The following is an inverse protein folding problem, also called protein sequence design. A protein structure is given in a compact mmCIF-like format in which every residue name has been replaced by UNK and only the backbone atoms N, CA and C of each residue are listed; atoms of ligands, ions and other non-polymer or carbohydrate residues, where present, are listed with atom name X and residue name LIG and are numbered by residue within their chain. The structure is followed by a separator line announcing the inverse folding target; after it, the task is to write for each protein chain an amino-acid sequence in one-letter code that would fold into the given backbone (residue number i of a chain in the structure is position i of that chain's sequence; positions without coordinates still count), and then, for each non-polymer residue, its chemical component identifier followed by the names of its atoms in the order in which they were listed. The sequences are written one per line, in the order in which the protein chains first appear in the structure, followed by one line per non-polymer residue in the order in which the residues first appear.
data_IF_843275419001
#
_entry.id   IF_843275419001
#
_cell.length_a   1.000
_cell.length_b   1.000
_cell.length_c   1.000
_cell.angle_alpha   90.00
_cell.angle_beta   90.00
_cell.angle_gamma   90.00
#
_symmetry.space_group_name_H-M   'P 1'
#
loop_
_entity.id
_entity.type
_entity.pdbx_description
1 polymer ?
#
# COMPACT_ATOMS: atom_id res chain seq x y z
N UNK A 1 -13.72 -23.42 30.51
CA UNK A 1 -14.32 -22.70 29.17
C UNK A 1 -13.73 -23.26 27.92
N UNK A 2 -12.14 -22.66 28.33
CA UNK A 2 -10.95 -22.50 27.50
C UNK A 2 -10.41 -23.93 26.79
N UNK A 3 -11.06 -25.41 27.16
CA UNK A 3 -10.57 -26.59 27.56
C UNK A 3 -10.28 -26.70 26.03
N UNK A 4 -11.24 -27.64 25.04
CA UNK A 4 -11.00 -28.00 24.04
C UNK A 4 -9.92 -27.40 22.80
N UNK A 5 -10.90 -26.31 22.84
CA UNK A 5 -10.50 -25.23 21.93
C UNK A 5 -8.45 -24.67 21.90
N UNK A 6 -8.57 -25.15 22.88
CA UNK A 6 -7.12 -24.42 23.90
C UNK A 6 -5.99 -25.97 23.16
N UNK A 7 -5.85 -26.92 23.16
CA UNK A 7 -5.32 -28.23 22.37
C UNK A 7 -5.71 -28.18 20.71
N UNK A 8 -6.76 -27.98 20.22
CA UNK A 8 -6.89 -27.46 19.15
C UNK A 8 -5.72 -26.71 18.19
N UNK A 9 -5.73 -24.91 19.29
CA UNK A 9 -4.76 -23.96 18.55
C UNK A 9 -4.02 -24.20 18.83
N UNK A 10 -3.28 -25.19 19.89
CA UNK A 10 -1.78 -25.43 20.10
C UNK A 10 -1.39 -26.19 19.13
N UNK A 11 -2.17 -27.34 18.44
CA UNK A 11 -1.98 -27.74 17.15
C UNK A 11 -1.96 -27.19 16.00
N UNK A 12 -2.95 -26.14 15.76
CA UNK A 12 -2.96 -25.60 14.48
C UNK A 12 -1.29 -24.63 14.80
N UNK A 13 -0.73 -24.34 15.63
CA UNK A 13 0.70 -23.36 15.79
C UNK A 13 1.54 -23.88 15.97
N UNK A 14 1.63 -25.41 16.23
CA UNK A 14 2.70 -26.47 16.41
C UNK A 14 2.71 -26.81 14.29
N UNK A 15 1.51 -27.03 13.73
CA UNK A 15 1.50 -27.02 12.13
C UNK A 15 1.87 -26.48 11.76
N UNK A 16 1.18 -24.99 12.18
CA UNK A 16 2.49 -23.60 11.57
C UNK A 16 3.75 -23.60 11.41
N UNK A 17 4.36 -23.94 12.52
CA UNK A 17 5.59 -23.87 13.10
C UNK A 17 6.24 -24.24 12.15
N UNK A 18 5.69 -25.89 12.47
CA UNK A 18 6.27 -27.75 11.38
C UNK A 18 6.41 -27.14 10.03
N UNK A 19 5.54 -26.31 9.67
CA UNK A 19 5.42 -26.05 7.97
C UNK A 19 6.42 -24.38 7.63
N UNK A 20 7.07 -24.12 8.82
CA UNK A 20 8.01 -22.88 8.59
C UNK A 20 7.12 -21.62 8.11
N UNK A 21 6.06 -21.48 8.45
CA UNK A 21 4.81 -20.24 8.23
C UNK A 21 4.65 -19.60 9.45
N UNK A 22 5.35 -19.66 10.02
CA UNK A 22 5.31 -18.92 11.82
C UNK A 22 6.05 -17.27 11.42
N UNK A 23 5.15 -16.57 11.96
CA UNK A 23 5.67 -15.46 11.82
C UNK A 23 6.04 -14.81 12.97
N UNK A 24 7.41 -14.64 12.92
CA UNK A 24 7.81 -13.74 14.80
C UNK A 24 7.89 -12.50 13.92
N UNK A 25 7.51 -11.74 14.77
CA UNK A 25 7.89 -9.77 15.35
C UNK A 25 9.32 -9.86 15.45
N UNK A 26 10.00 -9.03 14.41
CA UNK A 26 11.17 -8.71 14.79
C UNK A 26 11.31 -7.33 15.63
N UNK A 27 11.80 -6.73 17.03
CA UNK A 27 11.35 -5.50 17.86
C UNK A 27 12.71 -5.02 17.03
N UNK A 28 12.20 -3.77 16.81
CA UNK A 28 13.11 -2.58 16.45
C UNK A 28 13.17 -1.48 17.24
N UNK A 29 14.25 -0.47 17.54
CA UNK A 29 14.92 0.20 18.92
C UNK A 29 15.07 1.41 18.54
N UNK A 30 14.64 1.69 17.22
CA UNK A 30 15.24 2.88 17.00
C UNK A 30 13.83 3.58 16.02
N UNK A 31 14.23 4.82 15.65
CA UNK A 31 13.03 5.53 14.77
C UNK A 31 13.22 4.95 13.55
N UNK A 32 12.05 4.72 12.42
CA UNK A 32 11.97 4.20 11.71
C UNK A 32 12.55 4.90 10.29
N UNK A 33 13.64 4.65 9.50
CA UNK A 33 14.87 5.03 9.02
C UNK A 33 15.16 3.88 7.79
N UNK A 34 16.04 4.84 7.21
CA UNK A 34 16.60 3.93 6.29
C UNK A 34 17.91 2.56 6.82
N UNK A 35 18.63 3.68 8.10
CA UNK A 35 19.27 2.23 9.06
C UNK A 35 18.22 2.24 10.24
N UNK A 36 18.03 1.16 10.77
CA UNK A 36 17.25 0.80 11.98
C UNK A 36 18.25 0.22 12.96
N UNK A 37 18.26 -0.14 14.34
CA UNK A 37 18.30 -0.84 15.13
C UNK A 37 17.30 -2.10 15.22
N UNK A 38 18.06 -3.67 15.10
CA UNK A 38 17.17 -4.67 15.79
C UNK A 38 18.24 -5.64 16.03
N UNK A 39 17.30 -5.89 17.26
CA UNK A 39 18.47 -6.84 18.53
C UNK A 39 19.88 -6.52 18.72
N UNK A 40 20.04 -5.79 19.38
CA UNK A 40 21.42 -4.21 19.42
C UNK A 40 22.58 -4.08 18.19
N UNK A 41 21.50 -4.41 16.68
CA UNK A 41 22.45 -4.22 15.12
C UNK A 41 21.83 -3.28 14.63
N UNK A 42 22.66 -2.57 14.16
CA UNK A 42 22.48 -1.27 13.14
C UNK A 42 22.14 -2.30 11.67
N UNK A 43 21.24 -2.10 11.27
CA UNK A 43 20.71 -2.83 9.67
C UNK A 43 20.01 -1.72 8.70
N UNK A 44 20.62 -1.64 7.46
CA UNK A 44 19.86 -1.58 6.16
C UNK A 44 18.45 -1.78 6.33
N UNK A 45 17.41 -1.06 6.00
CA UNK A 45 16.03 -1.20 6.29
C UNK A 45 15.24 -1.09 5.13
N UNK A 46 15.16 -2.27 4.31
CA UNK A 46 14.52 -2.22 2.75
C UNK A 46 13.35 -3.02 2.70
N UNK A 47 13.09 -3.29 3.97
CA UNK A 47 11.11 -3.67 4.55
C UNK A 47 10.25 -2.65 4.34
N UNK A 48 10.59 -1.68 5.12
CA UNK A 48 9.67 -0.52 5.29
C UNK A 48 8.85 0.20 3.74
N UNK A 49 7.79 0.47 4.01
CA UNK A 49 7.15 0.97 2.44
C UNK A 49 7.28 2.61 3.32
N UNK A 50 8.03 3.25 3.53
CA UNK A 50 9.03 4.50 3.89
C UNK A 50 9.25 5.10 2.43
N UNK A 51 8.35 5.17 1.49
CA UNK A 51 8.99 5.34 0.09
C UNK A 51 9.57 6.85 -0.19
N UNK A 52 9.04 7.66 0.44
CA UNK A 52 9.36 9.05 0.69
C UNK A 52 10.59 9.71 1.99
N UNK A 53 10.71 8.30 2.62
CA UNK A 53 11.92 8.52 3.93
C UNK A 53 11.07 9.60 4.91
N UNK A 54 9.48 9.83 4.88
CA UNK A 54 9.43 10.68 5.88
C UNK A 54 8.88 9.89 7.49
N UNK A 55 9.07 8.77 7.25
CA UNK A 55 8.50 8.57 9.26
C UNK A 55 8.65 9.32 10.25
N UNK A 56 10.06 9.80 9.91
CA UNK A 56 11.33 10.22 10.67
C UNK A 56 11.41 11.86 10.63
N UNK A 57 11.11 12.45 9.93
CA UNK A 57 10.85 13.71 9.21
C UNK A 57 10.91 14.53 10.41
N UNK A 58 11.47 15.97 11.07
CA UNK A 58 11.67 16.65 11.64
C UNK A 58 10.40 17.44 11.54
N UNK A 59 9.99 17.90 10.41
CA UNK A 59 8.72 18.70 9.88
C UNK A 59 7.74 18.08 10.44
N UNK A 60 7.49 16.69 10.47
CA UNK A 60 6.31 16.09 10.36
C UNK A 60 5.93 15.77 11.89
N UNK A 61 7.00 15.40 12.76
CA UNK A 61 7.30 15.59 14.34
C UNK A 61 6.76 16.65 14.81
N UNK A 62 7.29 17.37 14.36
CA UNK A 62 7.27 19.09 14.79
C UNK A 62 5.67 19.58 14.49
N UNK A 63 5.15 19.51 13.52
CA UNK A 63 3.70 19.68 13.18
C UNK A 63 2.51 18.62 14.23
N UNK A 64 3.03 17.11 14.55
CA UNK A 64 2.42 16.58 15.20
C UNK A 64 2.34 17.12 16.53
N UNK A 65 3.50 17.59 17.13
CA UNK A 65 3.26 17.69 18.45
C UNK A 65 2.38 19.46 18.81
N UNK A 66 2.81 20.34 17.80
CA UNK A 66 1.54 21.35 17.39
C UNK A 66 -0.21 21.32 17.06
N UNK A 67 0.27 20.08 16.27
CA UNK A 67 -1.25 19.65 16.67
C UNK A 67 -1.71 19.00 17.98
N UNK A 68 -1.13 18.12 18.50
CA UNK A 68 -1.72 18.01 20.29
C UNK A 68 -1.66 18.79 21.32
N UNK A 69 -0.79 20.00 20.79
CA UNK A 69 -0.70 21.19 21.75
C UNK A 69 -2.22 21.95 21.71
N UNK A 70 -2.35 22.26 20.52
CA UNK A 70 -3.66 22.91 20.09
C UNK A 70 -5.12 22.15 19.96
N UNK A 71 -5.11 20.64 19.88
CA UNK A 71 -5.95 20.28 19.42
C UNK A 71 -6.59 19.03 20.37
N UNK A 72 -5.75 18.31 21.29
CA UNK A 72 -4.85 17.38 22.24
C UNK A 72 -5.24 15.97 21.68
N UNK A 73 -4.68 15.13 22.21
CA UNK A 73 -4.31 13.46 22.07
C UNK A 73 -5.35 13.34 21.31
N UNK A 74 -6.12 13.25 21.53
CA UNK A 74 -7.34 12.14 20.68
C UNK A 74 -8.68 12.96 21.02
N UNK A 75 -9.69 12.16 19.93
CA UNK A 75 -10.74 12.42 20.11
C UNK A 75 -12.17 11.93 20.86
N UNK A 76 -11.74 10.80 21.34
CA UNK A 76 -13.25 10.07 21.97
C UNK A 76 -13.86 10.28 21.15
N UNK A 77 -14.64 9.99 19.95
CA UNK A 77 -16.05 9.85 18.94
C UNK A 77 -15.45 9.42 17.75
N UNK A 78 -16.53 9.72 16.96
CA UNK A 78 -16.99 9.20 16.04
C UNK A 78 -16.96 10.73 15.05
N UNK A 79 -16.65 10.77 13.90
CA UNK A 79 -16.84 11.63 12.85
C UNK A 79 -18.03 13.10 13.32
N UNK A 80 -19.23 12.24 13.07
CA UNK A 80 -20.83 12.98 12.73
C UNK A 80 -21.09 13.39 14.22
N UNK A 81 -20.38 12.43 15.07
CA UNK A 81 -20.96 12.92 16.60
C UNK A 81 -20.12 13.85 16.93
N UNK A 82 -19.20 14.07 17.58
CA UNK A 82 -18.07 15.36 18.01
C UNK A 82 -16.46 14.94 17.63
N UNK A 83 -16.38 14.15 16.94
CA UNK A 83 -15.04 13.75 16.65
C UNK A 83 -14.42 13.99 15.86
N UNK A 84 -14.91 15.67 14.89
CA UNK A 84 -14.95 16.60 13.64
C UNK A 84 -14.10 17.58 13.91
N UNK A 85 -12.48 18.22 14.47
CA UNK A 85 -12.28 19.09 14.02
C UNK A 85 -11.73 20.05 12.64
N UNK A 86 -11.35 20.69 12.78
CA UNK A 86 -11.09 21.90 11.31
C UNK A 86 -10.10 21.07 10.68
N UNK A 87 -8.81 20.97 11.39
CA UNK A 87 -7.96 20.21 10.81
C UNK A 87 -8.25 18.94 10.04
N UNK A 88 -9.37 18.22 10.50
CA UNK A 88 -9.62 16.83 9.60
C UNK A 88 -10.50 17.50 8.20
N UNK A 89 -10.90 18.32 8.71
CA UNK A 89 -11.44 19.37 7.10
C UNK A 89 -10.11 19.91 6.50
N UNK A 90 -9.32 20.38 6.64
CA UNK A 90 -8.28 20.66 6.08
C UNK A 90 -6.97 19.52 5.28
N UNK A 91 -6.75 18.57 6.18
CA UNK A 91 -6.78 17.49 5.60
C UNK A 91 -7.10 16.67 4.24
N UNK A 92 -8.70 16.64 4.25
CA UNK A 92 -9.49 16.13 3.49
C UNK A 92 -9.48 17.38 2.15
N UNK A 93 -9.27 18.04 2.45
CA UNK A 93 -8.78 19.29 1.43
C UNK A 93 -7.60 18.73 0.34
N UNK A 94 -6.62 18.97 1.59
CA UNK A 94 -5.23 18.71 1.18
C UNK A 94 -4.79 17.35 0.34
N UNK A 95 -5.78 16.09 0.59
CA UNK A 95 -5.46 14.85 0.27
C UNK A 95 -6.66 15.79 -1.37
N UNK A 96 -7.84 16.08 -1.53
CA UNK A 96 -8.66 16.42 -2.66
C UNK A 96 -7.71 17.14 -3.30
N UNK A 97 -7.32 18.36 -3.19
CA UNK A 97 -5.88 18.76 -3.60
C UNK A 97 -5.18 18.30 -4.54
N UNK A 98 -4.44 17.41 -4.01
CA UNK A 98 -3.44 16.82 -4.32
C UNK A 98 -4.04 15.37 -5.56
N UNK A 99 -4.46 14.58 -5.39
CA UNK A 99 -5.31 13.84 -6.09
C UNK A 99 -6.20 14.90 -7.41
N UNK A 100 -6.32 15.96 -7.31
CA UNK A 100 -6.90 16.33 -8.10
C UNK A 100 -8.68 16.04 -8.35
N UNK A 101 -8.76 15.65 -7.19
CA UNK A 101 -10.73 15.18 -6.81
C UNK A 101 -11.45 16.53 -6.24
N UNK A 102 -12.66 15.81 -6.40
CA UNK A 102 -13.73 16.51 -5.58
C UNK A 102 -13.82 16.59 -4.67
N UNK A 103 -13.97 15.59 -3.66
CA UNK A 103 -14.28 15.58 -2.03
C UNK A 103 -13.25 14.34 -2.00
N UNK A 104 -13.43 14.03 -0.45
CA UNK A 104 -12.52 13.52 0.67
C UNK A 104 -13.06 12.91 1.67
N UNK A 105 -12.94 11.78 2.24
CA UNK A 105 -13.51 11.70 3.26
C UNK A 105 -12.10 10.05 4.52
N UNK A 106 -11.76 10.81 5.31
CA UNK A 106 -11.04 9.98 6.09
C UNK A 106 -11.24 8.95 6.81
N UNK A 107 -10.29 8.18 7.15
CA UNK A 107 -10.33 6.49 7.65
C UNK A 107 -9.16 6.32 8.76
N UNK A 108 -9.53 5.52 9.54
CA UNK A 108 -8.20 5.24 10.27
C UNK A 108 -7.31 4.34 10.01
N UNK A 109 -7.66 3.76 8.65
CA UNK A 109 -6.69 2.97 7.67
C UNK A 109 -7.10 2.84 6.30
N UNK A 110 -6.35 2.48 5.08
CA UNK A 110 -6.71 2.18 4.05
C UNK A 110 -7.66 0.99 4.13
N UNK A 111 -7.11 -0.13 4.70
CA UNK A 111 -8.06 -1.16 4.98
C UNK A 111 -9.34 -0.84 5.33
N UNK A 112 -9.60 0.06 6.03
CA UNK A 112 -11.19 0.62 6.45
C UNK A 112 -11.64 0.98 5.49
N UNK A 113 -10.88 1.94 4.85
CA UNK A 113 -11.28 3.00 3.60
C UNK A 113 -11.87 2.15 2.11
N UNK A 114 -10.89 0.92 2.02
CA UNK A 114 -11.70 0.13 1.02
C UNK A 114 -12.58 -1.04 1.73
N UNK A 115 -12.80 -1.32 2.68
CA UNK A 115 -13.86 -2.32 3.51
C UNK A 115 -15.10 -1.48 3.23
N UNK A 116 -14.69 -0.08 3.49
CA UNK A 116 -15.98 0.51 3.55
C UNK A 116 -16.73 1.83 2.43
N UNK A 117 -16.54 0.99 1.29
CA UNK A 117 -16.54 1.58 -0.34
C UNK A 117 -18.00 0.85 -0.59
N UNK A 118 -18.01 -0.43 -0.97
CA UNK A 118 -18.62 -0.92 -1.42
C UNK A 118 -19.91 -1.38 -0.68
N UNK A 119 -20.45 -1.88 0.65
CA UNK A 119 -21.71 -1.93 1.02
C UNK A 119 -22.50 -0.54 1.04
N UNK A 120 -22.08 0.52 1.17
CA UNK A 120 -23.00 1.81 1.14
C UNK A 120 -23.01 2.32 -0.36
N UNK A 121 -22.48 1.80 -1.77
CA UNK A 121 -22.81 2.27 -2.86
C UNK A 121 -23.32 1.08 -4.00
N UNK A 122 -23.12 0.00 -3.37
CA UNK A 122 -23.76 -1.15 -4.25
C UNK A 122 -24.58 -1.87 -3.61
N UNK A 123 -25.33 -2.75 -4.15
CA UNK A 123 -26.56 -4.18 -3.82
C UNK A 123 -26.63 -5.09 -4.50
N UNK A 124 -27.98 -5.82 -4.65
CA UNK A 124 -28.21 -7.10 -5.08
C UNK A 124 -27.75 -6.91 -6.49
N UNK A 125 -28.59 -5.73 -7.28
CA UNK A 125 -28.64 -5.67 -8.05
C UNK A 125 -27.52 -5.24 -9.40
N UNK A 126 -26.24 -4.46 -8.64
CA UNK A 126 -25.10 -3.98 -9.18
C UNK A 126 -24.04 -5.30 -8.90
N UNK A 127 -22.76 -4.95 -9.89
CA UNK A 127 -21.81 -5.99 -10.20
C UNK A 127 -20.55 -4.98 -9.75
N UNK A 128 -19.29 -5.80 -9.30
CA UNK A 128 -18.02 -5.33 -8.85
C UNK A 128 -17.52 -6.33 -9.87
N UNK A 129 -16.20 -5.94 -10.51
CA UNK A 129 -15.05 -6.79 -10.97
C UNK A 129 -13.79 -6.16 -10.52
N UNK A 130 -13.51 -7.26 -9.94
CA UNK A 130 -12.60 -7.49 -9.19
C UNK A 130 -10.96 -7.71 -9.63
N UNK A 131 -10.09 -7.38 -9.79
CA UNK A 131 -8.81 -8.22 -10.24
C UNK A 131 -8.20 -9.18 -8.86
N UNK A 132 -7.47 -9.89 -9.47
CA UNK A 132 -7.68 -11.51 -8.81
C UNK A 132 -6.25 -10.70 -7.68
N UNK A 133 -5.32 -9.95 -7.77
CA UNK A 133 -4.55 -9.67 -7.03
C UNK A 133 -4.66 -8.47 -6.26
N UNK A 134 -5.70 -8.01 -5.97
CA UNK A 134 -6.20 -6.94 -5.33
C UNK A 134 -5.35 -7.34 -4.00
N UNK A 135 -5.31 -6.11 -2.61
CA UNK A 135 -5.00 -5.88 -1.97
C UNK A 135 -6.63 -7.05 -0.75
N UNK A 136 -5.94 -7.79 0.15
CA UNK A 136 -6.79 -8.12 0.87
C UNK A 136 -8.00 -7.35 2.13
N UNK A 137 -7.95 -5.70 1.86
CA UNK A 137 -8.90 -5.11 2.18
C UNK A 137 -10.19 -4.75 1.11
N UNK A 138 -9.52 -4.94 -0.23
CA UNK A 138 -10.65 -4.57 -1.11
C UNK A 138 -11.78 -6.00 -1.43
N UNK A 139 -10.59 -7.38 -1.16
CA UNK A 139 -11.33 -8.59 -1.67
C UNK A 139 -11.84 -8.67 -0.19
N UNK A 140 -12.13 -8.62 1.07
CA UNK A 140 -12.76 -8.15 2.00
C UNK A 140 -14.00 -7.37 1.72
N UNK A 141 -13.47 -6.20 1.46
CA UNK A 141 -14.82 -4.94 1.55
C UNK A 141 -15.85 -5.50 0.52
N UNK A 142 -14.72 -6.30 -0.67
CA UNK A 142 -16.39 -6.41 -1.78
C UNK A 142 -16.98 -7.94 -1.06
N UNK A 143 -16.32 -9.20 -0.07
CA UNK A 143 -16.86 -9.96 0.25
C UNK A 143 -18.26 -9.32 1.32
N UNK A 144 -18.24 -8.53 1.60
CA UNK A 144 -19.15 -7.98 2.73
C UNK A 144 -20.23 -7.17 1.98
N UNK A 145 -20.17 -6.48 0.33
CA UNK A 145 -21.03 -6.26 -0.33
C UNK A 145 -21.95 -7.13 -1.11
N UNK A 146 -23.36 -6.82 -1.03
CA UNK A 146 -24.27 -8.59 -1.52
C UNK A 146 -23.88 -8.10 -3.47
N UNK A 147 -23.57 -7.17 -4.10
CA UNK A 147 -23.23 -7.12 -5.51
C UNK A 147 -22.96 -8.25 -6.01
N UNK A 148 -22.97 -8.89 -7.47
CA UNK A 148 -22.68 -9.69 -7.71
C UNK A 148 -20.90 -9.19 -8.17
N UNK A 149 -20.30 -10.75 -8.20
CA UNK A 149 -18.92 -10.32 -7.79
C UNK A 149 -18.61 -11.32 -9.14
N UNK A 150 -17.94 -10.31 -10.10
CA UNK A 150 -16.42 -11.16 -11.06
C UNK A 150 -15.20 -10.65 -10.41
N UNK A 151 -13.97 -11.87 -11.01
CA UNK A 151 -12.58 -11.46 -10.81
C UNK A 151 -12.21 -11.76 -11.99
N UNK A 152 -11.36 -11.00 -12.68
CA UNK A 152 -10.51 -11.03 -13.55
C UNK A 152 -9.10 -11.20 -13.26
N UNK A 153 -8.15 -12.37 -14.15
CA UNK A 153 -6.96 -12.25 -13.93
C UNK A 153 -5.91 -11.40 -14.08
N UNK A 154 -4.98 -11.11 -13.30
CA UNK A 154 -4.39 -10.11 -12.86
C UNK A 154 -3.48 -8.93 -13.84
N UNK A 155 -3.95 -7.82 -14.23
CA UNK A 155 -3.59 -6.93 -15.37
C UNK A 155 -4.46 -7.68 -16.99
N UNK A 156 -5.13 -8.76 -17.18
CA UNK A 156 -5.63 -9.14 -17.83
C UNK A 156 -6.98 -8.18 -18.97
N UNK A 157 -6.59 -7.56 -19.54
CA UNK A 157 -7.75 -6.74 -20.11
C UNK A 157 -8.97 -7.71 -20.83
N UNK A 158 -8.86 -8.45 -21.40
CA UNK A 158 -9.39 -9.70 -22.48
C UNK A 158 -10.05 -10.31 -20.97
N UNK A 159 -9.67 -10.85 -20.08
CA UNK A 159 -10.53 -11.17 -19.22
C UNK A 159 -11.31 -10.19 -18.57
N UNK A 160 -10.48 -9.13 -18.16
CA UNK A 160 -11.58 -7.90 -17.71
C UNK A 160 -13.10 -7.72 -18.64
N UNK A 161 -12.70 -7.30 -19.87
CA UNK A 161 -13.83 -6.91 -20.87
C UNK A 161 -14.57 -8.59 -20.93
N UNK A 162 -14.47 -9.65 -20.87
CA UNK A 162 -15.48 -10.62 -20.52
C UNK A 162 -16.29 -10.80 -19.43
N UNK A 163 -15.73 -10.04 -18.28
CA UNK A 163 -16.21 -10.01 -16.95
C UNK A 163 -16.96 -9.04 -17.20
N UNK A 164 -16.49 -7.77 -17.95
CA UNK A 164 -17.83 -6.47 -18.13
C UNK A 164 -18.61 -7.21 -19.25
N UNK A 165 -18.47 -7.76 -19.93
CA UNK A 165 -19.64 -8.60 -21.25
C UNK A 165 -20.88 -8.73 -19.92
N UNK A 166 -20.22 -10.64 -19.39
CA UNK A 166 -21.00 -10.71 -18.43
C UNK A 166 -22.30 -9.84 -17.19
N UNK A 167 -21.62 -8.83 -16.81
CA UNK A 167 -21.85 -7.82 -16.01
C UNK A 167 -23.06 -6.64 -16.46
N UNK A 168 -23.51 -6.92 -17.75
CA UNK A 168 -24.27 -6.28 -18.44
C UNK A 168 -25.87 -6.09 -18.28
N UNK A 169 -26.45 -7.03 -17.30
CA UNK A 169 -27.35 -7.18 -16.70
C UNK A 169 -27.80 -6.70 -15.66
N UNK A 170 -26.57 -6.53 -14.74
CA UNK A 170 -26.25 -5.41 -13.64
C UNK A 170 -26.40 -3.84 -13.72
N UNK A 171 -27.48 -3.40 -13.02
CA UNK A 171 -27.49 -1.57 -12.98
C UNK A 171 -26.43 -0.98 -13.19
N UNK A 172 -25.66 -1.37 -12.28
CA UNK A 172 -24.70 -0.47 -11.76
C UNK A 172 -23.06 -1.47 -12.16
N UNK A 173 -22.04 -0.85 -12.67
CA UNK A 173 -20.74 -2.09 -12.30
C UNK A 173 -19.82 -0.75 -11.99
N UNK A 174 -18.66 -2.05 -11.49
CA UNK A 174 -17.32 -0.97 -10.81
C UNK A 174 -16.18 -1.85 -10.93
N UNK A 175 -15.22 -1.14 -11.85
CA UNK A 175 -14.13 -1.95 -11.93
C UNK A 175 -12.73 -1.69 -10.54
N UNK A 176 -12.24 -2.43 -9.99
CA UNK A 176 -11.54 -2.30 -8.45
C UNK A 176 -10.15 -3.18 -8.86
N UNK A 177 -9.50 -2.35 -8.89
CA UNK A 177 -7.91 -2.19 -9.05
C UNK A 177 -6.91 -1.77 -7.91
N UNK A 178 -5.76 -2.40 -7.41
CA UNK A 178 -4.50 -1.65 -7.03
C UNK A 178 -3.78 -1.34 -8.28
N UNK A 179 -3.86 0.08 -7.65
CA UNK A 179 -2.91 1.20 -8.80
C UNK A 179 -1.25 0.39 -8.64
N UNK A 180 -0.44 0.02 -7.82
CA UNK A 180 0.28 -0.88 -7.59
C UNK A 180 0.78 -1.95 -6.77
N UNK A 181 0.77 -3.04 -7.64
CA UNK A 181 0.77 -4.77 -6.84
C UNK A 181 1.63 -4.97 -5.91
N UNK A 182 1.08 -5.23 -4.35
CA UNK A 182 2.56 -5.00 -3.14
C UNK A 182 3.12 -6.11 -3.13
N UNK A 183 3.24 -7.20 -3.99
CA UNK A 183 4.41 -8.26 -4.39
C UNK A 183 4.87 -8.11 -5.31
N UNK A 184 4.61 -7.87 -6.38
CA UNK A 184 4.91 -7.76 -7.59
C UNK A 184 6.17 -6.34 -8.09
N UNK A 185 5.40 -5.00 -7.69
CA UNK A 185 5.81 -4.09 -7.71
C UNK A 185 4.95 -2.99 -9.41
N UNK A 186 4.08 -3.83 -10.11
CA UNK A 186 3.41 -4.03 -11.56
C UNK A 186 2.20 -3.22 -11.11
N UNK A 187 2.67 -1.88 -12.23
CA UNK A 187 1.41 -1.14 -12.06
C UNK A 187 -0.08 -1.70 -12.87
N UNK A 188 -0.78 -1.48 -12.45
CA UNK A 188 -2.07 -1.80 -13.33
C UNK A 188 -2.03 -0.78 -14.60
N UNK A 189 -2.58 -1.29 -16.15
CA UNK A 189 -3.08 -0.61 -17.36
C UNK A 189 -3.84 0.51 -16.77
N UNK A 190 -4.08 1.15 -16.56
CA UNK A 190 -5.16 1.87 -16.13
C UNK A 190 -5.69 2.80 -17.29
N UNK A 191 -5.00 3.02 -17.78
CA UNK A 191 -5.65 3.67 -19.69
C UNK A 191 -6.64 3.14 -20.32
N UNK A 192 -6.64 1.54 -20.44
CA UNK A 192 -6.67 0.23 -21.04
C UNK A 192 -8.01 0.09 -19.66
N UNK A 193 -8.04 0.09 -18.78
CA UNK A 193 -8.92 -0.15 -18.15
C UNK A 193 -9.95 1.22 -18.32
N UNK A 194 -9.60 2.26 -17.93
CA UNK A 194 -10.35 3.23 -18.27
C UNK A 194 -11.17 3.37 -19.73
N UNK A 195 -10.46 3.21 -20.54
CA UNK A 195 -11.18 2.47 -22.00
C UNK A 195 -12.18 1.65 -21.90
N UNK A 196 -12.23 0.32 -21.49
CA UNK A 196 -12.98 -0.45 -21.07
C UNK A 196 -13.89 0.00 -20.45
N UNK A 197 -13.66 1.12 -19.28
CA UNK A 197 -15.00 1.13 -17.87
C UNK A 197 -16.05 2.22 -18.88
N UNK A 198 -15.03 3.23 -20.04
CA UNK A 198 -16.22 4.33 -20.54
C UNK A 198 -17.04 3.15 -21.61
N UNK A 199 -16.59 2.36 -22.38
CA UNK A 199 -17.09 1.41 -23.22
C UNK A 199 -18.30 0.62 -22.68
N UNK A 200 -18.12 0.16 -21.27
CA UNK A 200 -18.97 -1.02 -20.70
C UNK A 200 -19.88 0.53 -19.47
N UNK A 201 -19.97 1.35 -19.49
CA UNK A 201 -20.65 1.97 -18.62
C UNK A 201 -20.15 1.42 -17.00
N UNK A 202 -18.98 1.41 -16.77
CA UNK A 202 -18.68 1.17 -15.80
C UNK A 202 -17.85 2.25 -14.83
N UNK A 203 -17.94 2.09 -13.53
CA UNK A 203 -17.19 3.30 -12.63
C UNK A 203 -15.65 2.74 -12.05
N UNK A 204 -14.93 3.60 -11.77
CA UNK A 204 -13.56 2.94 -11.53
C UNK A 204 -12.90 3.27 -10.19
N UNK A 205 -12.36 2.12 -9.77
CA UNK A 205 -11.82 2.40 -8.18
C UNK A 205 -10.31 2.08 -8.58
N UNK A 206 -9.26 2.66 -7.62
CA UNK A 206 -7.84 2.27 -7.56
C UNK A 206 -7.41 2.49 -6.22
N UNK A 207 -6.87 1.79 -6.01
CA UNK A 207 -5.73 1.99 -4.58
C UNK A 207 -4.79 2.52 -4.56
N UNK A 208 -4.27 3.25 -4.26
CA UNK A 208 -3.26 4.16 -4.41
C UNK A 208 -2.07 3.75 -3.21
N UNK A 209 -2.59 2.96 -2.70
CA UNK A 209 -1.32 2.91 -1.79
C UNK A 209 0.03 2.57 -1.80
N UNK A 210 0.40 1.97 -2.79
CA UNK A 210 1.73 2.01 -3.14
C UNK A 210 2.22 2.65 -4.75
N UNK A 211 1.27 3.10 -4.96
CA UNK A 211 1.27 4.60 -6.56
C UNK A 211 1.74 6.19 -5.92
N UNK A 212 0.59 6.43 -4.91
CA UNK A 212 0.64 7.19 -4.38
C UNK A 212 2.35 8.04 -4.06
N UNK A 213 2.78 8.73 -3.78
CA UNK A 213 4.17 9.48 -3.68
C UNK A 213 5.27 9.06 -4.33
N UNK A 214 4.84 7.86 -5.37
CA UNK A 214 5.83 6.70 -6.04
C UNK A 214 5.93 6.84 -7.66
N UNK A 215 4.41 6.82 -7.86
CA UNK A 215 3.96 6.64 -10.00
C UNK A 215 4.04 8.33 -10.43
N UNK A 216 3.80 8.35 -11.56
CA UNK A 216 3.82 9.84 -11.95
C UNK A 216 5.06 11.21 -12.29
N UNK A 217 5.30 12.00 -12.62
CA UNK A 217 5.74 12.98 -12.65
C UNK A 217 6.29 13.72 -11.36
N UNK A 218 5.42 13.91 -10.65
CA UNK A 218 5.39 14.63 -9.17
C UNK A 218 4.77 13.37 -8.02
N UNK A 219 5.01 12.33 -8.32
CA UNK A 219 4.52 11.14 -7.31
C UNK A 219 3.21 11.23 -7.29
N UNK A 220 2.32 11.79 -8.15
CA UNK A 220 0.61 11.49 -7.58
C UNK A 220 0.17 10.51 -8.22
N UNK A 221 0.93 9.33 -8.12
CA UNK A 221 -0.32 8.09 -8.77
C UNK A 221 0.29 8.15 -9.77
N UNK A 222 -0.78 6.43 -10.21
CA UNK A 222 -1.05 6.02 -10.97
C UNK A 222 -1.86 7.13 -12.21
N UNK A 223 -2.60 7.59 -11.50
CA UNK A 223 -3.59 8.59 -12.43
C UNK A 223 -2.69 9.19 -13.13
N UNK A 224 -1.87 9.97 -12.72
CA UNK A 224 -0.79 11.13 -13.02
C UNK A 224 -0.05 10.46 -14.17
N UNK A 225 0.89 9.13 -14.08
CA UNK A 225 1.19 7.93 -14.69
C UNK A 225 0.55 8.02 -16.34
N UNK A 226 -0.87 7.75 -16.38
CA UNK A 226 -1.34 7.72 -17.55
C UNK A 226 -2.20 8.51 -18.18
N UNK A 227 -1.81 10.17 -17.14
CA UNK A 227 -2.75 11.38 -17.82
C UNK A 227 -4.45 11.14 -17.57
N UNK A 228 -5.03 10.30 -16.66
CA UNK A 228 -6.05 9.87 -15.93
C UNK A 228 -6.81 11.02 -15.01
N UNK A 229 -5.60 11.73 -14.15
CA UNK A 229 -6.21 12.15 -13.03
C UNK A 229 -7.67 12.99 -13.64
N UNK A 230 -8.29 12.99 -12.46
CA UNK A 230 -9.89 13.20 -12.51
C UNK A 230 -10.66 12.55 -13.06
N UNK A 231 -10.10 11.47 -14.12
CA UNK A 231 -11.30 10.51 -14.59
C UNK A 231 -11.24 9.53 -14.11
N UNK A 232 -10.74 9.27 -13.06
CA UNK A 232 -11.05 7.50 -12.22
C UNK A 232 -12.12 8.22 -10.91
N UNK A 233 -13.28 7.91 -10.72
CA UNK A 233 -14.14 7.82 -9.59
C UNK A 233 -14.41 8.37 -8.18
N UNK A 234 -13.49 6.76 -8.09
CA UNK A 234 -12.69 6.54 -6.33
C UNK A 234 -11.31 6.44 -6.46
N UNK A 235 -10.41 7.01 -5.47
CA UNK A 235 -9.21 6.98 -5.19
C UNK A 235 -9.58 6.27 -3.50
N UNK A 236 -8.39 5.12 -3.41
CA UNK A 236 -8.19 5.43 -1.75
C UNK A 236 -6.88 4.95 -1.79
N UNK A 237 -6.07 5.38 -0.54
CA UNK A 237 -4.85 5.93 0.06
C UNK A 237 -4.71 5.75 1.52
N UNK A 238 -3.69 5.54 1.37
CA UNK A 238 -2.88 5.86 3.03
C UNK A 238 -1.79 6.69 3.50
N UNK A 239 -2.19 7.38 4.78
CA UNK A 239 -1.11 7.92 5.14
C UNK A 239 0.47 6.97 5.90
N UNK A 240 -0.15 5.51 5.74
CA UNK A 240 0.70 4.50 6.37
C UNK A 240 1.90 4.10 5.46
N UNK A 241 2.42 4.74 4.42
CA UNK A 241 3.36 4.63 3.70
C UNK A 241 3.79 5.68 3.37
N UNK A 242 4.02 6.25 1.69
CA UNK A 242 4.81 7.22 1.32
C UNK A 242 4.28 8.19 1.89
N UNK A 243 3.09 8.77 2.64
CA UNK A 243 2.35 10.05 3.30
C UNK A 243 2.98 9.93 4.50
N UNK A 244 4.18 9.40 4.94
CA UNK A 244 4.59 9.94 6.40
C UNK A 244 4.71 8.68 7.32
N UNK A 245 4.11 7.18 6.92
CA UNK A 245 4.15 6.54 7.34
C UNK A 245 3.30 6.21 9.28
N UNK A 246 1.94 7.06 9.79
CA UNK A 246 1.58 6.91 10.05
C UNK A 246 -0.05 5.93 10.25
N UNK A 247 -0.55 5.87 11.14
CA UNK A 247 -1.56 5.34 10.26
C UNK A 247 -3.11 6.39 9.80
N UNK A 248 -3.92 5.79 8.88
CA UNK A 248 -4.81 7.03 8.56
C UNK A 248 -4.88 6.63 7.01
N UNK A 249 -6.33 6.67 6.43
CA UNK A 249 -6.64 6.05 5.27
C UNK A 249 -8.00 7.20 5.02
N UNK A 250 -7.93 6.99 3.48
CA UNK A 250 -8.54 8.18 3.13
C UNK A 250 -9.89 7.75 1.56
N UNK A 251 -10.93 7.78 1.37
CA UNK A 251 -10.83 7.78 0.13
C UNK A 251 -11.17 8.80 -0.69
N UNK A 252 -11.17 9.02 -1.59
CA UNK A 252 -11.25 10.78 -2.39
C UNK A 252 -11.74 10.59 -3.74
N UNK A 253 -12.84 11.06 -4.53
CA UNK A 253 -13.28 11.01 -5.66
C UNK A 253 -14.60 11.99 -6.04
N UNK A 254 -15.49 11.37 -6.47
CA UNK A 254 -17.06 12.32 -6.58
C UNK A 254 -17.34 12.73 -5.54
N UNK A 255 -17.80 13.85 -5.36
CA UNK A 255 -18.81 14.22 -4.55
C UNK A 255 -19.56 13.41 -3.92
N UNK A 256 -20.64 13.31 -4.68
CA UNK A 256 -21.95 12.40 -4.30
C UNK A 256 -21.47 11.05 -3.70
N UNK A 257 -20.54 10.54 -4.29
CA UNK A 257 -19.87 9.09 -3.73
C UNK A 257 -19.39 9.19 -2.22
N UNK A 258 -18.73 10.50 -1.96
CA UNK A 258 -18.12 11.03 -0.46
C UNK A 258 -19.29 11.08 0.09
N UNK A 259 -20.28 11.60 0.09
CA UNK A 259 -21.08 12.08 1.02
C UNK A 259 -21.60 10.67 1.28
N UNK A 260 -22.32 10.13 0.15
CA UNK A 260 -22.63 8.58 0.24
C UNK A 260 -21.91 7.71 1.52
N UNK A 261 -20.30 7.74 1.41
CA UNK A 261 -19.81 7.17 2.07
C UNK A 261 -19.99 7.86 3.99
N UNK A 262 -19.94 9.26 3.48
CA UNK A 262 -20.35 9.81 5.23
C UNK A 262 -21.38 9.16 5.60
N UNK A 263 -22.46 9.09 5.33
CA UNK A 263 -23.65 8.61 5.19
C UNK A 263 -23.66 7.37 5.99
N UNK A 264 -23.36 6.36 4.97
CA UNK A 264 -23.49 4.76 5.12
C UNK A 264 -22.35 4.23 5.35
N UNK A 265 -21.17 4.41 5.38
CA UNK A 265 -20.15 3.72 5.27
C UNK A 265 -19.51 3.33 6.67
N UNK A 266 -20.14 2.11 7.39
CA UNK A 266 -19.87 1.76 8.50
C UNK A 266 -18.41 1.58 9.90
N UNK A 267 -17.15 1.40 8.46
CA UNK A 267 -15.73 1.68 9.12
C UNK A 267 -15.61 3.10 9.76
N UNK A 268 -16.55 4.38 8.51
CA UNK A 268 -16.03 5.58 9.27
C UNK A 268 -17.18 5.99 10.42
N UNK A 269 -18.19 5.47 10.32
CA UNK A 269 -19.66 6.10 10.98
C UNK A 269 -19.09 5.32 13.28
N UNK A 270 -18.20 4.33 12.66
CA UNK A 270 -18.56 3.79 14.14
C UNK A 270 -17.05 3.38 14.49
N UNK A 271 -15.90 3.70 13.75
CA UNK A 271 -14.84 4.19 14.38
C UNK A 271 -14.40 5.52 14.91
N UNK A 272 -13.33 5.45 15.74
CA UNK A 272 -12.89 6.33 16.47
C UNK A 272 -12.02 7.54 14.90
N UNK A 273 -12.05 9.09 14.71
CA UNK A 273 -11.42 10.01 14.44
C UNK A 273 -9.95 9.62 14.50
N UNK A 274 -9.37 10.31 13.25
CA UNK A 274 -8.16 10.09 13.57
C UNK A 274 -7.44 11.20 14.39
N UNK A 275 -6.28 10.64 15.39
CA UNK A 275 -5.90 11.60 16.46
C UNK A 275 -5.30 12.76 15.89
N UNK A 276 -5.57 13.95 16.18
CA UNK A 276 -4.89 15.54 16.21
C UNK A 276 -3.34 14.99 15.39
N UNK A 277 -2.76 14.41 16.31
CA UNK A 277 -0.99 14.34 15.67
C UNK A 277 -0.71 13.61 14.70
N UNK A 278 -2.00 13.16 13.97
CA UNK A 278 -1.43 12.49 12.63
C UNK A 278 -2.03 13.52 11.54
N UNK A 279 -2.85 14.10 12.22
CA UNK A 279 -3.85 14.87 11.02
C UNK A 279 -3.07 16.27 11.14
N UNK A 280 -2.61 16.93 11.49
CA UNK A 280 -1.42 17.74 11.63
C UNK A 280 0.04 17.59 10.93
N UNK A 281 0.83 16.23 11.44
CA UNK A 281 1.51 15.79 10.39
C UNK A 281 1.05 15.14 9.08
N UNK A 282 0.00 15.06 8.75
CA UNK A 282 -0.41 14.44 7.56
C UNK A 282 -1.28 16.26 6.38
N UNK A 283 -1.18 17.07 7.08
CA UNK A 283 -1.70 18.55 6.31
C UNK A 283 -0.16 19.16 6.02
N UNK A 284 1.16 19.15 6.82
CA UNK A 284 2.32 19.13 6.81
C UNK A 284 3.25 18.85 5.77
N UNK A 285 2.69 17.15 5.65
CA UNK A 285 3.30 16.49 4.67
C UNK A 285 2.84 16.78 2.69
N UNK A 286 1.48 17.15 2.87
CA UNK A 286 1.10 17.64 1.84
C UNK A 286 1.49 18.64 1.27
N UNK A 287 1.68 19.77 2.29
CA UNK A 287 2.61 20.98 2.03
C UNK A 287 4.16 20.98 1.31
N UNK A 288 4.95 19.77 2.35
CA UNK A 288 5.98 19.48 1.54
C UNK A 288 5.85 19.00 0.24
N UNK A 289 5.54 18.56 -0.04
CA UNK A 289 4.79 17.62 -1.82
C UNK A 289 4.28 18.53 -2.43
N UNK A 290 3.98 19.71 -1.67
CA UNK A 290 3.31 20.90 -2.48
C UNK A 290 4.55 21.98 -3.45
N UNK A 291 5.53 21.55 -2.10
CA UNK A 291 6.74 22.63 -2.23
C UNK A 291 7.83 22.39 -3.25
N UNK A 292 8.03 20.76 -3.44
CA UNK A 292 8.82 20.35 -3.69
C UNK A 292 8.65 19.07 -4.30
N UNK A 293 9.36 18.28 -5.47
CA UNK A 293 9.40 17.20 -5.86
C UNK A 293 10.77 16.25 -5.76
N UNK A 294 12.03 17.25 -5.06
CA UNK A 294 12.92 16.71 -4.33
C UNK A 294 12.93 14.88 -3.74
N UNK A 295 11.97 14.82 -2.82
CA UNK A 295 11.68 13.28 -2.48
C UNK A 295 11.92 12.47 -3.43
N UNK A 296 10.53 12.62 -4.57
CA UNK A 296 9.96 12.11 -5.23
C UNK A 296 11.15 11.80 -6.21
N UNK A 297 11.53 12.65 -6.90
CA UNK A 297 13.16 12.98 -8.21
C UNK A 297 14.24 11.97 -7.02
N UNK A 298 14.43 11.62 -5.90
CA UNK A 298 15.54 10.71 -5.66
C UNK A 298 14.88 9.56 -5.31
N UNK A 299 13.71 9.30 -4.93
CA UNK A 299 13.10 8.05 -4.99
C UNK A 299 13.40 7.17 -6.25
N UNK A 300 12.75 8.06 -7.29
CA UNK A 300 12.90 7.23 -8.48
C UNK A 300 14.66 7.05 -8.76
N UNK A 301 15.58 7.87 -8.89
CA UNK A 301 17.04 8.31 -9.05
C UNK A 301 17.35 6.95 -7.98
N UNK A 302 17.22 6.75 -6.85
CA UNK A 302 17.53 5.56 -5.95
C UNK A 302 17.25 4.42 -6.37
N UNK A 303 15.36 4.05 -7.00
CA UNK A 303 14.82 3.25 -7.55
C UNK A 303 16.02 2.25 -8.83
N UNK A 304 16.04 3.40 -9.90
CA UNK A 304 16.99 3.01 -10.84
C UNK A 304 17.90 2.82 -10.67
N UNK A 305 18.90 3.64 -9.94
CA UNK A 305 20.62 3.00 -8.99
C UNK A 305 20.30 1.39 -8.72
N UNK A 306 19.34 0.93 -7.66
CA UNK A 306 18.93 -0.22 -7.13
C UNK A 306 19.18 -1.26 -8.08
N UNK A 307 18.16 -1.00 -8.91
CA UNK A 307 17.84 -1.95 -10.16
C UNK A 307 18.77 -2.06 -11.22
N UNK A 308 19.40 -1.08 -11.40
CA UNK A 308 20.88 -1.47 -12.35
C UNK A 308 21.80 -2.20 -11.91
N UNK A 309 22.02 -2.14 -10.51
CA UNK A 309 22.65 -3.00 -10.11
C UNK A 309 22.49 -4.15 -10.09
N UNK A 310 21.58 -4.14 -9.51
CA UNK A 310 21.08 -6.22 -9.01
C UNK A 310 20.97 -6.22 -10.31
N UNK A 311 20.44 -6.21 -11.86
CA UNK A 311 20.14 -6.61 -12.81
C UNK A 311 21.86 -6.94 -12.98
N UNK A 312 22.64 -5.76 -13.18
CA UNK A 312 23.73 -6.47 -13.50
C UNK A 312 24.70 -7.24 -12.46
N UNK A 313 24.40 -7.43 -11.13
CA UNK A 313 24.99 -8.73 -10.31
C UNK A 313 24.18 -10.25 -11.13
N UNK A 314 23.59 -9.79 -11.62
CA UNK A 314 22.85 -11.49 -12.51
C UNK A 314 21.48 -11.60 -12.09
N UNK A 315 20.91 -10.75 -11.32
CA UNK A 315 19.72 -11.58 -10.23
C UNK A 315 18.51 -10.89 -10.87
N UNK A 316 17.72 -12.04 -11.46
CA UNK A 316 16.30 -11.98 -11.74
C UNK A 316 15.27 -11.12 -10.82
N UNK A 317 14.82 -9.44 -11.70
CA UNK A 317 14.11 -8.32 -10.92
C UNK A 317 13.02 -8.47 -11.66
N UNK A 318 11.54 -8.53 -11.02
CA UNK A 318 10.70 -8.18 -12.19
C UNK A 318 10.39 -7.20 -12.59
N UNK A 319 10.05 -6.54 -14.08
CA UNK A 319 10.02 -5.52 -14.48
C UNK A 319 8.94 -4.73 -13.66
N UNK A 320 9.50 -3.41 -13.25
CA UNK A 320 8.20 -2.46 -12.24
C UNK A 320 8.81 -1.08 -12.81
N UNK A 321 7.42 0.07 -12.57
CA UNK A 321 7.91 1.15 -12.12
C UNK A 321 8.05 1.67 -10.93
N UNK A 322 7.59 1.05 -10.04
CA UNK A 322 7.27 1.47 -8.88
C UNK A 322 8.71 1.51 -8.13
N UNK A 323 8.79 1.42 -6.97
CA UNK A 323 9.76 1.19 -5.65
C UNK A 323 10.29 0.32 -5.05
N UNK A 324 8.89 -0.65 -5.32
CA UNK A 324 9.08 -1.98 -5.47
C UNK A 324 9.95 -3.30 -6.23
N UNK A 325 10.62 -3.55 -5.40
CA UNK A 325 11.98 -4.55 -6.41
C UNK A 325 11.94 -5.67 -5.87
N UNK A 326 10.84 -7.03 -7.07
CA UNK A 326 10.90 -8.15 -6.28
C UNK A 326 12.05 -8.93 -7.26
N UNK A 327 13.22 -9.54 -5.90
CA UNK A 327 13.67 -10.49 -6.36
C UNK A 327 13.40 -11.79 -6.44
N UNK A 328 13.39 -12.63 -7.60
CA UNK A 328 12.83 -13.48 -7.97
C UNK A 328 14.15 -14.71 -7.31
N UNK A 329 13.82 -15.64 -6.69
CA UNK A 329 14.20 -17.01 -6.10
C UNK A 329 13.39 -18.24 -6.73
N UNK A 330 11.96 -18.01 -6.33
CA UNK A 330 11.23 -19.00 -7.11
C UNK A 330 10.95 -19.93 -6.01
N UNK A 331 11.88 -20.50 -4.99
CA UNK A 331 12.16 -22.19 -3.93
C UNK A 331 11.82 -21.39 -2.76
N UNK A 332 10.71 -21.69 -1.92
CA UNK A 332 10.37 -21.37 -0.46
C UNK A 332 11.52 -21.08 0.29
N UNK A 333 12.28 -22.24 0.49
CA UNK A 333 13.10 -22.09 1.78
C UNK A 333 14.40 -21.40 1.14
N UNK A 334 14.67 -21.24 -0.32
CA UNK A 334 16.07 -20.65 -0.42
C UNK A 334 15.65 -19.00 -0.43
N UNK A 335 14.38 -18.42 -0.24
CA UNK A 335 14.14 -17.39 -0.17
C UNK A 335 13.98 -17.20 1.66
N UNK A 336 13.64 -17.89 2.65
CA UNK A 336 14.06 -17.82 3.74
C UNK A 336 15.57 -17.59 4.14
N UNK A 337 16.01 -18.41 3.76
CA UNK A 337 17.45 -18.89 4.04
C UNK A 337 18.24 -17.22 3.18
N UNK A 338 18.05 -17.05 2.39
CA UNK A 338 18.41 -15.82 1.45
C UNK A 338 18.34 -14.47 2.19
N UNK A 339 17.03 -14.28 3.10
CA UNK A 339 16.66 -13.44 3.88
C UNK A 339 17.07 -13.38 5.29
N UNK A 340 17.66 -14.58 5.81
CA UNK A 340 18.40 -14.70 6.97
C UNK A 340 19.92 -14.32 6.84
N UNK A 341 20.30 -14.77 5.55
CA UNK A 341 21.90 -14.37 5.54
C UNK A 341 22.09 -13.27 5.19
N UNK A 342 21.24 -12.11 4.30
CA UNK A 342 21.29 -10.81 4.39
C UNK A 342 21.40 -10.06 5.94
N UNK A 343 20.25 -10.74 6.40
CA UNK A 343 20.07 -9.77 8.08
C UNK A 343 21.38 -9.93 8.53
N UNK A 344 22.44 -11.09 8.37
CA UNK A 344 23.69 -11.54 8.77
C UNK A 344 25.14 -10.12 7.99
N UNK A 345 24.70 -10.22 6.72
CA UNK A 345 25.38 -8.87 6.31
C UNK A 345 24.89 -7.59 6.48
N UNK A 346 23.61 -7.54 7.26
CA UNK A 346 23.46 -6.22 8.00
C UNK A 346 22.39 -5.08 7.08
N UNK A 347 21.52 -5.87 6.46
CA UNK A 347 20.40 -5.80 5.54
C UNK A 347 18.99 -6.70 5.83
N UNK A 348 17.86 -5.50 6.03
CA UNK A 348 16.75 -6.02 6.84
C UNK A 348 15.99 -6.25 5.25
N UNK A 349 15.68 -7.66 5.36
CA UNK A 349 14.67 -7.77 4.21
C UNK A 349 13.52 -9.00 4.50
N UNK A 350 12.67 -9.24 3.61
CA UNK A 350 11.65 -10.49 3.78
C UNK A 350 11.48 -11.22 2.76
N UNK A 351 11.42 -12.28 3.17
CA UNK A 351 11.17 -13.61 1.86
C UNK A 351 10.12 -13.54 1.67
N UNK A 352 9.26 -13.34 0.81
CA UNK A 352 7.86 -14.16 0.49
C UNK A 352 7.59 -15.21 -0.31
N UNK A 353 6.77 -16.15 -0.02
CA UNK A 353 6.23 -17.31 -0.24
C UNK A 353 4.96 -17.52 -0.29
N UNK A 354 4.98 -18.68 -0.63
CA UNK A 354 3.50 -19.25 -0.56
C UNK A 354 2.64 -19.41 1.28
N UNK A 355 1.42 -18.78 1.40
CA UNK A 355 0.49 -18.23 0.55
C UNK A 355 0.67 -17.11 0.07
N UNK A 356 1.39 -16.01 0.50
CA UNK A 356 1.52 -14.59 0.39
C UNK A 356 1.51 -14.01 -1.07
N UNK A 357 2.35 -14.89 -1.71
CA UNK A 357 2.29 -14.88 -3.07
C UNK A 357 2.37 -16.66 -3.80
N UNK A 358 2.03 -16.88 -5.12
CA UNK A 358 1.66 -18.30 -5.57
C UNK A 358 3.13 -19.76 -5.21
N UNK A 359 2.99 -20.31 -5.63
CA UNK A 359 3.42 -21.72 -5.31
C UNK A 359 4.94 -21.27 -6.68
N UNK A 360 5.86 -21.67 -6.62
CA UNK A 360 7.28 -21.51 -7.32
C UNK A 360 7.48 -20.03 -7.68
N UNK A 361 6.70 -19.00 -6.86
CA UNK A 361 6.72 -17.38 -7.41
C UNK A 361 7.79 -16.63 -6.15
N UNK A 362 8.45 -17.89 -5.01
CA UNK A 362 9.21 -16.90 -4.08
C UNK A 362 9.98 -16.05 -4.38
N UNK A 363 10.29 -14.71 -3.64
CA UNK A 363 11.21 -13.66 -4.02
C UNK A 363 11.69 -12.95 -2.62
N UNK A 364 12.53 -11.98 -3.02
CA UNK A 364 12.60 -10.82 -1.64
C UNK A 364 12.12 -10.10 -1.70
N UNK A 365 11.27 -9.56 -1.44
CA UNK A 365 10.55 -7.53 -1.89
C UNK A 365 11.41 -6.85 -0.91
N UNK A 366 12.08 -6.33 -1.99
CA UNK A 366 12.93 -4.66 -1.55
C UNK A 366 12.21 -3.95 -1.82
N UNK A 367 11.87 -3.14 -0.67
CA UNK A 367 11.45 -1.43 -0.51
C UNK A 367 12.60 -0.71 -0.81
N UNK A 368 12.37 0.25 -2.22
CA UNK A 368 13.90 1.38 -1.89
C UNK A 368 12.86 2.55 -1.43
N UNK A 369 13.93 3.62 -0.85
CA UNK A 369 13.42 4.99 -0.40
C UNK A 369 14.32 6.06 0.14
N UNK A 370 13.69 6.81 -0.64
CA UNK A 370 14.19 8.40 -0.88
C UNK A 370 14.83 8.70 0.23
N UNK A 371 15.05 8.35 1.47
CA UNK A 371 16.03 8.10 2.80
C UNK A 371 17.21 7.07 2.72
N UNK A 372 17.57 6.24 1.48
CA UNK A 372 18.68 5.32 1.05
C UNK A 372 19.42 6.66 0.95
N UNK A 373 20.81 6.37 1.33
CA UNK A 373 22.02 6.65 0.14
C UNK A 373 22.65 6.07 -0.54
N UNK A 374 23.53 6.48 -1.81
CA UNK A 374 23.50 5.78 -2.51
C UNK A 374 24.53 4.47 -2.13
N UNK A 375 25.20 5.19 -1.22
CA UNK A 375 26.07 4.18 -0.47
C UNK A 375 25.56 2.89 0.66
N UNK A 376 24.37 3.72 1.21
CA UNK A 376 23.58 2.62 1.33
C UNK A 376 23.16 1.40 0.19
N UNK A 377 22.53 2.09 -0.78
CA UNK A 377 22.26 1.13 -2.03
C UNK A 377 23.39 -0.14 -2.42
N UNK A 378 24.19 0.85 -2.51
CA UNK A 378 25.86 -0.05 -3.27
C UNK A 378 25.90 -1.09 -1.86
N UNK A 379 25.92 -0.91 -0.92
CA UNK A 379 26.20 -1.74 0.32
C UNK A 379 25.15 -2.90 0.51
N UNK A 380 23.02 -2.80 0.04
CA UNK A 380 22.83 -3.48 -0.16
C UNK A 380 22.79 -4.84 -1.84
N UNK A 381 23.54 -3.76 -2.32
CA UNK A 381 23.97 -5.06 -3.50
C UNK A 381 24.88 -5.53 -3.45
N UNK A 382 25.99 -5.04 -2.88
CA UNK A 382 27.06 -5.88 -2.11
C UNK A 382 26.54 -6.93 -1.85
N UNK A 383 25.85 -6.56 -0.44
CA UNK A 383 25.31 -8.18 0.45
C UNK A 383 24.73 -9.15 -0.53
N UNK A 384 23.61 -8.65 -1.25
CA UNK A 384 22.59 -9.59 -1.92
C UNK A 384 23.69 -10.67 -2.98
N UNK A 385 25.02 -9.81 -3.97
CA UNK A 385 25.61 -10.45 -3.99
C UNK A 385 26.29 -11.45 -4.23
N UNK A 386 27.13 -10.98 -2.55
CA UNK A 386 27.35 -11.78 -2.06
C UNK A 386 26.75 -13.22 -1.55
N UNK A 387 25.31 -12.64 -1.33
CA UNK A 387 25.00 -14.21 -0.56
C UNK A 387 24.12 -15.27 -2.21
N UNK A 388 23.72 -14.33 -2.75
CA UNK A 388 23.68 -14.70 -4.12
C UNK A 388 24.68 -15.45 -4.75
N UNK A 389 25.78 -15.37 -4.51
CA UNK A 389 27.33 -16.30 -4.80
C UNK A 389 27.08 -17.33 -4.05
N UNK A 390 26.93 -17.20 -2.50
CA UNK A 390 27.25 -18.23 -1.85
C UNK A 390 25.82 -19.16 -2.20
N UNK A 391 24.92 -18.59 -2.21
CA UNK A 391 23.40 -19.70 -2.59
C UNK A 391 23.38 -20.20 -3.89
N UNK A 392 24.21 -19.97 -4.65
CA UNK A 392 24.25 -20.33 -6.06
C UNK A 392 23.26 -19.53 -6.91
N UNK A 393 22.18 -18.18 -6.60
CA UNK A 393 22.03 -17.92 -6.82
C UNK A 393 22.10 -16.91 -8.80
N UNK A 394 23.06 -16.46 -8.60
CA UNK A 394 23.77 -16.03 -9.26
C UNK A 394 25.35 -16.10 -9.83
N UNK A 395 26.24 -16.52 -10.34
CA UNK A 395 27.34 -16.73 -10.92
C UNK A 395 28.78 -15.44 -10.57
#
# INVERSE_FOLDING_TARGET
MYGKIKEHLQQELAEIKAAGLYKSERVITSPQRAEIEVAGRKVLNFCANNYLGLSDNPRLIEAAKKAMDNRGYGMSSVRFLCGCQDIHKELEKAVADYFGTEDTILYAACFDANGGVFEPLFGEQDAIISDALNHASIIDGVRLCKAVRYRYANADMADLEECLKKAQAQRFRIICTDGVFSMDGNAAPLDEICALAEKYDALVMVDECHSAGVLGKTGRGITELYDRRGQVDILTGTLGKAFGGAVGGFTTGRREIIDMLRQRSRPYLFSNSLPPAVVGAGIEMFRMLAESNELHDRLVANVEHFREGMMAAGFDIKPTQSAICAVMLYDAKLSQDFAARLQDEGVFVTGFYYPVVPKGQARIRVQVSAGHTTDQLDRCIAAFTKVGKELNVIK
#
